data_IF_833918305138
#
_entry.id   IF_833918305138
#
_cell.length_a   1.000
_cell.length_b   1.000
_cell.length_c   1.000
_cell.angle_alpha   90.00
_cell.angle_beta   90.00
_cell.angle_gamma   90.00
#
_symmetry.space_group_name_H-M   'P 1'
#
loop_
_entity.id
_entity.type
_entity.pdbx_description
1 polymer ?
#
# COMPACT_ATOMS: atom_id res chain seq x y z
N UNK A 1 -13.34 -4.24 -14.60
CA UNK A 1 -12.25 -4.28 -14.97
C UNK A 1 -11.80 -4.00 -13.37
N UNK A 2 -11.27 -4.77 -12.75
CA UNK A 2 -10.67 -4.38 -11.37
C UNK A 2 -9.39 -3.46 -11.61
N UNK A 3 -9.65 -2.52 -10.34
CA UNK A 3 -8.63 -1.47 -10.15
C UNK A 3 -7.20 -2.55 -9.57
N UNK A 4 -5.81 -3.11 -9.43
CA UNK A 4 -5.60 -4.15 -8.73
C UNK A 4 -4.13 -2.87 -7.93
N UNK A 5 -3.72 -3.13 -6.89
CA UNK A 5 -2.39 -2.45 -6.02
C UNK A 5 -2.21 -3.21 -5.37
N UNK A 6 -0.93 -2.89 -5.50
CA UNK A 6 0.35 -3.36 -4.77
C UNK A 6 1.27 -2.68 -3.69
N UNK A 7 1.58 -3.24 -2.77
CA UNK A 7 2.96 -3.00 -2.05
C UNK A 7 4.24 -3.62 -2.40
N UNK A 8 4.71 -2.55 -2.32
CA UNK A 8 6.27 -2.63 -3.30
C UNK A 8 7.56 -2.69 -2.32
N UNK A 9 8.31 -3.28 -2.24
CA UNK A 9 9.72 -2.65 -2.10
C UNK A 9 11.12 -2.79 -3.19
N UNK A 10 12.17 -2.44 -2.53
CA UNK A 10 13.41 -2.50 -3.32
C UNK A 10 13.93 -3.83 -3.41
N UNK A 11 14.80 -4.69 -4.90
CA UNK A 11 14.95 -5.94 -4.56
C UNK A 11 15.67 -6.46 -3.39
N UNK A 12 15.59 -7.79 -2.90
CA UNK A 12 16.02 -8.11 -1.69
C UNK A 12 16.04 -7.32 -0.66
N UNK A 13 14.89 -6.50 0.12
CA UNK A 13 14.91 -6.22 1.35
C UNK A 13 13.11 -6.71 1.85
N UNK A 14 12.59 -7.27 0.42
CA UNK A 14 11.13 -7.69 1.39
C UNK A 14 11.27 -8.74 2.26
N UNK A 15 10.52 -8.80 3.33
CA UNK A 15 10.53 -10.15 3.88
C UNK A 15 8.94 -10.71 3.94
N UNK A 16 8.94 -11.43 4.02
CA UNK A 16 7.03 -12.19 3.87
C UNK A 16 6.77 -12.32 5.44
N UNK A 17 7.61 -12.60 6.26
CA UNK A 17 7.10 -12.63 7.52
C UNK A 17 6.88 -11.30 7.95
N UNK A 18 7.97 -10.30 8.15
CA UNK A 18 7.62 -9.07 8.62
C UNK A 18 6.73 -7.95 7.54
N UNK A 19 5.89 -9.12 6.41
CA UNK A 19 4.99 -7.98 5.67
C UNK A 19 3.95 -8.56 6.54
N UNK A 20 3.93 -9.55 6.75
CA UNK A 20 2.55 -10.36 7.23
C UNK A 20 2.29 -10.31 9.25
N UNK A 21 3.42 -10.11 9.90
CA UNK A 21 3.34 -9.67 10.79
C UNK A 21 2.52 -7.68 10.56
N UNK A 22 3.55 -7.18 10.24
CA UNK A 22 3.42 -5.70 9.92
C UNK A 22 1.95 -5.40 9.32
N UNK A 23 1.05 -6.06 8.65
CA UNK A 23 -0.49 -6.23 7.67
C UNK A 23 -1.12 -6.40 8.46
N UNK A 24 -0.74 -7.26 9.81
CA UNK A 24 -1.75 -7.67 10.70
C UNK A 24 -1.96 -6.53 12.27
N UNK A 25 -0.71 -6.16 12.15
CA UNK A 25 -0.71 -5.32 12.83
C UNK A 25 -1.52 -3.84 12.57
N UNK A 26 -1.40 -3.50 11.13
CA UNK A 26 -1.91 -2.15 10.37
C UNK A 26 -3.46 -2.71 10.59
N UNK A 27 -4.19 -3.63 10.11
CA UNK A 27 -5.53 -4.05 10.33
C UNK A 27 -5.80 -3.38 11.55
N UNK A 28 -5.10 -4.35 12.57
CA UNK A 28 -5.74 -4.00 14.13
C UNK A 28 -5.86 -2.70 14.67
N UNK A 29 -4.86 -1.59 13.80
CA UNK A 29 -5.24 -0.42 14.36
C UNK A 29 -5.93 0.30 13.88
N UNK A 30 -6.17 0.22 12.49
CA UNK A 30 -7.43 0.56 12.09
C UNK A 30 -9.25 0.29 12.33
N UNK A 31 -9.09 -0.81 13.44
CA UNK A 31 -10.15 -1.41 13.77
C UNK A 31 -10.93 -2.52 13.20
N UNK A 32 -9.70 -3.12 11.54
CA UNK A 32 -9.84 -3.92 11.05
C UNK A 32 -10.39 -5.27 11.46
N UNK A 33 -10.36 -6.25 10.88
CA UNK A 33 -10.48 -7.36 10.96
C UNK A 33 -9.25 -8.34 10.12
N UNK A 34 -8.69 -8.92 10.59
CA UNK A 34 -7.37 -9.77 9.89
C UNK A 34 -8.03 -11.55 9.87
N UNK A 35 -8.28 -11.48 8.67
CA UNK A 35 -9.20 -13.05 8.79
C UNK A 35 -8.34 -14.22 7.81
N UNK A 36 -7.00 -14.75 8.37
CA UNK A 36 -6.38 -15.79 7.55
C UNK A 36 -7.33 -16.97 7.88
N UNK A 37 -8.20 -17.55 6.51
CA UNK A 37 -8.54 -18.85 6.01
C UNK A 37 -7.99 -19.70 5.36
N UNK A 38 -6.56 -20.36 5.86
CA UNK A 38 -5.73 -21.14 5.14
C UNK A 38 -5.62 -20.89 3.39
N UNK A 39 -5.75 -19.79 3.22
CA UNK A 39 -5.71 -19.76 1.41
C UNK A 39 -3.60 -19.45 1.62
N UNK A 40 -3.50 -20.61 1.19
CA UNK A 40 -1.92 -20.30 0.86
C UNK A 40 -1.36 -21.40 -0.31
N UNK A 41 -0.23 -21.09 -1.37
CA UNK A 41 -0.12 -21.72 -2.07
C UNK A 41 0.97 -22.56 -1.82
N UNK A 42 1.78 -23.17 -2.30
CA UNK A 42 3.19 -23.69 -2.56
C UNK A 42 3.29 -24.42 -4.46
N UNK A 43 4.72 -23.94 -4.18
CA UNK A 43 5.20 -24.17 -5.36
C UNK A 43 5.59 -25.23 -5.70
N UNK A 44 6.45 -26.04 -6.65
CA UNK A 44 6.43 -28.04 -6.83
C UNK A 44 7.55 -28.01 -6.04
N UNK A 45 8.22 -27.53 -5.22
CA UNK A 45 9.33 -27.65 -4.25
C UNK A 45 8.45 -27.96 -3.17
N UNK A 46 7.28 -27.22 -3.08
CA UNK A 46 6.69 -27.58 -1.48
C UNK A 46 7.01 -26.15 -0.73
N UNK A 47 7.61 -25.25 -1.13
CA UNK A 47 7.55 -24.10 -0.98
C UNK A 47 6.71 -23.27 -0.97
N UNK A 48 6.80 -21.98 0.41
CA UNK A 48 5.49 -21.27 0.47
C UNK A 48 5.52 -20.27 -0.98
N UNK A 49 4.98 -20.16 -2.04
CA UNK A 49 4.89 -19.49 -2.97
C UNK A 49 3.67 -18.10 -2.47
N UNK A 50 2.51 -18.31 -1.72
CA UNK A 50 1.94 -17.13 -1.69
C UNK A 50 0.55 -17.48 -0.60
N UNK A 51 0.63 -16.25 0.60
CA UNK A 51 -0.91 -16.69 1.43
C UNK A 51 -1.71 -15.71 1.09
N UNK A 52 -3.15 -16.04 1.46
CA UNK A 52 -4.56 -14.89 1.00
C UNK A 52 -5.18 -14.82 2.41
N UNK A 53 -4.56 -13.50 2.99
CA UNK A 53 -5.54 -12.67 3.90
C UNK A 53 -6.44 -11.92 3.66
N UNK A 54 -7.73 -12.12 3.93
CA UNK A 54 -9.30 -10.91 3.82
C UNK A 54 -8.94 -10.14 5.13
N UNK A 55 -8.92 -8.52 4.79
CA UNK A 55 -9.05 -7.48 5.44
C UNK A 55 -10.46 -6.68 5.37
N UNK A 56 -11.05 -6.34 6.65
CA UNK A 56 -12.47 -6.06 6.22
C UNK A 56 -12.76 -5.28 7.54
N UNK A 57 -13.72 -3.85 7.27
CA UNK A 57 -13.78 -3.65 8.76
C UNK A 57 -15.41 -4.26 9.43
N UNK A 58 -16.43 -4.85 8.47
CA UNK A 58 -17.24 -5.40 8.87
C UNK A 58 -17.41 -6.72 8.51
N UNK A 59 -17.26 -8.18 9.08
CA UNK A 59 -17.47 -9.17 8.46
C UNK A 59 -19.11 -9.19 7.60
N UNK A 60 -19.20 -9.29 6.09
CA UNK A 60 -20.33 -10.07 5.68
C UNK A 60 -21.10 -8.49 4.62
N UNK A 61 -20.03 -7.78 4.78
CA UNK A 61 -20.51 -6.37 3.97
C UNK A 61 -19.60 -5.95 2.56
N UNK A 62 -20.24 -6.19 2.07
CA UNK A 62 -19.96 -5.60 0.63
C UNK A 62 -19.34 -4.60 0.05
N UNK A 63 -17.87 -4.41 -0.18
CA UNK A 63 -16.71 -3.00 -0.13
C UNK A 63 -16.58 -2.90 0.97
N UNK A 64 -16.28 -3.26 1.55
CA UNK A 64 -15.58 -3.22 2.97
C UNK A 64 -14.53 -4.23 3.47
N UNK A 65 -14.26 -4.63 2.68
CA UNK A 65 -13.30 -5.98 2.85
C UNK A 65 -12.75 -5.64 1.16
N UNK A 66 -11.17 -6.33 1.70
CA UNK A 66 -10.12 -6.70 0.46
C UNK A 66 -9.42 -7.96 0.49
N UNK A 67 -9.01 -8.46 -0.16
CA UNK A 67 -8.33 -9.88 -0.07
C UNK A 67 -6.93 -8.96 -0.39
N UNK A 68 -5.92 -9.28 0.76
CA UNK A 68 -4.19 -9.39 0.39
C UNK A 68 -3.96 -10.81 -0.24
N UNK A 69 -2.70 -10.69 -1.02
CA UNK A 69 -2.19 -11.59 -1.57
C UNK A 69 -0.73 -11.37 -1.25
N UNK A 70 0.09 -12.35 0.19
CA UNK A 70 1.40 -12.25 0.60
C UNK A 70 2.11 -12.93 -0.23
N UNK A 71 3.11 -12.91 -0.73
CA UNK A 71 4.19 -13.48 -1.70
C UNK A 71 5.06 -13.86 -0.68
N UNK A 72 5.45 -15.33 -1.24
CA UNK A 72 6.38 -15.64 -0.35
C UNK A 72 8.12 -14.85 -1.17
N UNK A 73 8.94 -14.49 -0.25
CA UNK A 73 10.56 -13.72 -0.89
C UNK A 73 10.65 -14.13 -2.03
N UNK A 74 10.73 -15.66 -2.51
CA UNK A 74 11.16 -15.93 -3.76
C UNK A 74 9.81 -16.02 -5.39
N UNK A 75 8.73 -16.05 -4.53
CA UNK A 75 7.95 -15.19 -5.27
C UNK A 75 8.32 -13.98 -5.88
N UNK A 76 8.14 -12.78 -4.81
CA UNK A 76 8.29 -11.75 -4.68
C UNK A 76 9.56 -10.98 -5.96
N UNK A 77 10.62 -11.76 -5.63
CA UNK A 77 12.07 -11.59 -6.42
C UNK A 77 11.98 -12.48 -7.67
N UNK A 78 10.88 -12.77 -7.93
CA UNK A 78 10.43 -13.16 -9.64
C UNK A 78 9.44 -12.29 -9.93
N UNK A 79 8.18 -11.27 -9.59
CA UNK A 79 8.00 -10.33 -9.84
C UNK A 79 8.60 -8.98 -9.50
N UNK A 80 9.75 -8.84 -10.22
CA UNK A 80 10.53 -7.31 -10.46
C UNK A 80 9.91 -6.42 -11.31
N UNK A 81 9.96 -5.43 -11.47
CA UNK A 81 10.11 -4.39 -12.63
C UNK A 81 10.94 -3.18 -12.13
N UNK A 82 11.16 -2.52 -12.97
CA UNK A 82 12.08 -1.44 -13.38
C UNK A 82 11.03 0.21 -12.94
N UNK A 83 11.19 0.83 -11.75
CA UNK A 83 11.01 1.68 -11.45
C UNK A 83 10.68 2.97 -12.69
N UNK A 84 10.88 2.79 -13.67
CA UNK A 84 10.48 3.71 -14.45
C UNK A 84 9.40 4.43 -14.95
N UNK A 85 9.27 5.45 -14.91
CA UNK A 85 7.93 6.93 -14.97
C UNK A 85 7.17 6.73 -13.89
N UNK A 86 7.68 6.14 -12.81
CA UNK A 86 6.46 6.20 -11.94
C UNK A 86 6.78 6.82 -10.46
N UNK A 87 6.18 7.90 -10.45
CA UNK A 87 6.49 9.04 -10.00
C UNK A 87 6.52 8.51 -8.08
N UNK A 88 7.65 8.49 -6.96
CA UNK A 88 7.67 8.43 -6.06
C UNK A 88 8.42 7.08 -5.69
N UNK A 89 8.94 6.30 -7.13
CA UNK A 89 10.12 5.36 -7.02
C UNK A 89 11.18 5.55 -7.22
N UNK A 90 12.58 5.20 -7.15
CA UNK A 90 14.03 5.22 -7.31
C UNK A 90 14.06 5.11 -8.78
N UNK A 91 14.25 6.03 -9.84
CA UNK A 91 15.05 5.95 -11.28
C UNK A 91 16.31 4.70 -11.03
N UNK A 92 16.29 3.69 -11.98
CA UNK A 92 16.78 2.53 -12.13
C UNK A 92 17.64 1.51 -11.01
N UNK A 93 15.90 1.52 -9.93
CA UNK A 93 16.16 0.59 -9.16
C UNK A 93 15.04 -0.48 -9.61
N UNK A 94 15.33 -1.65 -8.87
CA UNK A 94 14.40 -2.73 -9.07
C UNK A 94 13.66 -2.80 -8.49
N UNK A 95 11.80 -2.71 -7.91
CA UNK A 95 11.44 -2.94 -6.90
C UNK A 95 10.36 -4.41 -7.44
N UNK A 96 10.37 -4.86 -6.01
CA UNK A 96 9.52 -6.24 -5.94
C UNK A 96 8.05 -5.93 -5.35
N UNK A 97 7.00 -6.59 -6.05
CA UNK A 97 5.57 -6.81 -6.03
C UNK A 97 5.74 -7.71 -4.97
N UNK A 98 4.53 -7.35 -3.97
CA UNK A 98 5.10 -8.86 -2.72
C UNK A 98 3.51 -8.99 -2.42
N UNK A 99 2.46 -7.42 -2.19
CA UNK A 99 1.91 -7.66 -1.62
C UNK A 99 0.48 -7.19 -2.57
N UNK A 100 -0.79 -8.13 -3.08
CA UNK A 100 -1.40 -7.65 -4.06
C UNK A 100 -2.36 -7.25 -3.15
N UNK A 101 -3.32 -6.64 -3.67
CA UNK A 101 -4.67 -6.13 -3.99
C UNK A 101 -5.43 -6.34 -5.19
N UNK A 102 -6.81 -7.83 -5.43
CA UNK A 102 -7.09 -7.65 -6.32
C UNK A 102 -8.25 -6.69 -7.35
N UNK A 103 -8.43 -6.11 -6.55
CA UNK A 103 -9.73 -4.91 -6.44
C UNK A 103 -9.68 -4.17 -5.23
N UNK A 104 -9.57 -2.99 -5.91
CA UNK A 104 -9.58 -1.91 -4.13
C UNK A 104 -10.90 -1.10 -4.93
N UNK A 105 -11.72 -1.21 -5.92
CA UNK A 105 -12.77 -0.58 -6.15
C UNK A 105 -13.85 -0.79 -5.15
N UNK A 106 -14.36 0.43 -4.53
CA UNK A 106 -15.20 0.39 -3.47
C UNK A 106 -14.68 0.17 -2.00
N UNK A 107 -13.53 -0.20 -1.91
CA UNK A 107 -12.83 0.04 -1.12
C UNK A 107 -11.65 0.49 -0.46
N UNK A 108 -11.84 1.19 -1.10
CA UNK A 108 -10.66 3.07 -0.81
C UNK A 108 -10.06 3.15 -0.07
N UNK A 109 -11.46 3.64 0.88
CA UNK A 109 -11.23 4.07 2.19
C UNK A 109 -10.41 2.88 3.54
N UNK A 110 -10.79 1.72 3.40
CA UNK A 110 -10.06 0.50 4.29
C UNK A 110 -8.43 0.09 3.27
N UNK A 111 -8.69 0.90 1.92
CA UNK A 111 -7.44 0.86 1.46
C UNK A 111 -6.23 1.61 1.86
N UNK A 112 -6.36 3.12 1.84
CA UNK A 112 -5.88 4.65 2.15
C UNK A 112 -5.62 3.97 3.64
N UNK A 113 -6.48 3.33 4.72
CA UNK A 113 -5.71 3.44 6.28
C UNK A 113 -4.68 2.12 6.18
N UNK A 114 -5.54 1.04 5.53
CA UNK A 114 -4.40 0.05 5.77
C UNK A 114 -2.96 0.39 5.26
N UNK A 115 -3.08 0.72 4.19
CA UNK A 115 -1.53 1.33 3.43
C UNK A 115 -0.89 2.06 4.22
N UNK A 116 -1.57 3.40 4.59
CA UNK A 116 -0.76 4.43 5.46
C UNK A 116 -0.28 3.87 6.77
N UNK A 117 -0.91 2.72 7.23
CA UNK A 117 -0.70 2.42 8.57
C UNK A 117 0.51 1.24 8.44
N UNK A 118 0.58 0.41 7.23
CA UNK A 118 1.71 -0.20 7.08
C UNK A 118 2.90 0.32 6.85
N UNK A 119 2.86 1.54 5.94
CA UNK A 119 3.65 2.53 5.45
C UNK A 119 4.31 3.21 6.66
N UNK A 120 3.91 3.59 7.80
CA UNK A 120 4.25 4.01 8.78
C UNK A 120 5.66 3.31 9.51
N UNK A 121 5.24 2.17 9.62
CA UNK A 121 6.24 0.97 9.84
C UNK A 121 7.47 0.54 9.25
N UNK A 122 7.01 1.06 7.81
CA UNK A 122 7.93 0.36 6.80
C UNK A 122 8.30 1.36 5.76
N UNK A 123 9.00 2.82 6.20
CA UNK A 123 9.37 3.95 4.98
C UNK A 123 9.93 3.25 4.04
N UNK A 124 10.80 2.38 3.95
CA UNK A 124 11.38 2.23 2.62
C UNK A 124 10.25 1.31 1.60
N UNK A 125 9.28 0.91 1.91
CA UNK A 125 8.21 0.06 1.39
C UNK A 125 7.51 1.22 0.58
N UNK A 126 6.37 1.11 -0.66
CA UNK A 126 5.63 1.34 -1.59
C UNK A 126 4.00 1.29 -1.43
N UNK A 127 3.59 1.82 -1.41
CA UNK A 127 1.88 1.21 -1.60
C UNK A 127 1.54 2.00 -3.13
N UNK A 128 1.13 1.35 -4.21
CA UNK A 128 1.36 1.50 -5.44
C UNK A 128 -0.59 0.95 -6.08
N UNK A 129 -1.11 1.75 -6.65
CA UNK A 129 -2.11 1.22 -7.38
C UNK A 129 -1.87 1.21 -8.83
N UNK A 130 -2.11 -0.17 -9.73
CA UNK A 130 -1.58 -0.63 -10.57
C UNK A 130 -2.40 0.60 -11.95
N UNK A 131 -1.43 1.01 -12.89
CA UNK A 131 -2.11 2.09 -13.94
C UNK A 131 -1.92 3.43 -13.21
N UNK A 132 -1.51 3.88 -11.92
CA UNK A 132 -1.46 5.00 -12.05
C UNK A 132 -0.01 5.53 -11.53
N UNK A 133 0.42 6.99 -12.12
CA UNK A 133 1.76 7.04 -12.60
C UNK A 133 2.42 7.40 -11.11
N UNK A 134 1.73 6.95 -9.90
CA UNK A 134 2.27 7.51 -8.22
C UNK A 134 2.05 6.29 -7.55
N UNK A 135 3.24 6.19 -6.59
CA UNK A 135 3.56 4.97 -6.29
C UNK A 135 3.61 6.18 -4.37
N UNK A 136 3.14 5.55 -3.47
CA UNK A 136 2.65 6.38 -2.23
C UNK A 136 3.91 5.78 -1.20
N UNK A 137 5.03 6.48 -0.28
CA UNK A 137 5.77 6.46 0.99
C UNK A 137 4.37 6.86 2.18
N UNK A 138 5.24 6.79 3.26
CA UNK A 138 4.42 7.20 4.43
C UNK A 138 3.42 8.61 4.39
N UNK A 139 4.38 9.40 4.38
CA UNK A 139 4.50 11.28 4.06
C UNK A 139 3.51 11.78 3.25
N UNK A 140 3.69 10.63 2.04
CA UNK A 140 3.00 11.33 0.69
C UNK A 140 1.24 10.40 1.31
N UNK A 141 1.32 9.60 1.80
CA UNK A 141 -0.21 9.08 2.39
C UNK A 141 -0.64 10.05 3.61
N UNK A 142 0.73 10.41 4.06
CA UNK A 142 -0.07 11.17 5.41
C UNK A 142 -0.63 13.40 4.76
N UNK A 143 0.41 13.33 4.05
CA UNK A 143 -0.31 14.47 3.25
C UNK A 143 -1.59 14.31 2.78
N UNK A 144 -2.13 13.33 2.24
CA UNK A 144 -3.46 12.88 1.36
C UNK A 144 -4.22 12.45 2.81
N UNK A 145 -3.92 12.32 3.81
CA UNK A 145 -5.14 12.00 5.30
C UNK A 145 -4.94 13.39 5.43
N UNK A 146 -4.14 14.76 5.49
CA UNK A 146 -4.77 16.12 5.83
C UNK A 146 -5.55 16.84 4.87
N UNK A 147 -4.88 16.70 3.82
CA UNK A 147 -5.63 17.16 2.53
C UNK A 147 -7.43 16.69 2.71
N UNK A 148 -7.89 15.40 2.70
CA UNK A 148 -8.59 14.82 2.72
C UNK A 148 -9.54 15.10 3.99
N UNK A 149 -8.94 15.16 5.06
CA UNK A 149 -9.45 15.55 6.36
C UNK A 149 -10.09 13.89 7.08
N UNK A 150 -11.62 13.99 7.72
CA UNK A 150 -12.47 13.00 8.15
C UNK A 150 -13.39 12.63 7.35
N UNK A 151 -13.16 13.25 5.91
CA UNK A 151 -13.67 12.79 4.84
C UNK A 151 -13.42 12.53 4.00
N UNK A 152 -12.54 11.08 4.02
CA UNK A 152 -12.17 10.51 3.01
C UNK A 152 -13.49 9.95 2.17
N UNK A 153 -14.48 10.72 1.46
CA UNK A 153 -15.36 10.25 0.53
C UNK A 153 -14.91 10.30 -0.85
N UNK A 154 -14.55 9.26 -1.25
CA UNK A 154 -14.47 9.30 -2.85
C UNK A 154 -13.10 8.88 -3.94
N UNK A 155 -12.87 8.07 -4.71
CA UNK A 155 -12.28 7.71 -4.67
C UNK A 155 -10.59 7.73 -5.51
N UNK A 156 -10.83 9.64 -5.39
CA UNK A 156 -10.04 10.01 -6.24
C UNK A 156 -7.97 10.02 -5.90
N UNK A 157 -7.75 9.83 -4.54
CA UNK A 157 -6.73 10.50 -3.60
C UNK A 157 -5.77 9.04 -4.46
N UNK A 158 -5.63 8.15 -5.23
CA UNK A 158 -5.01 7.24 -6.24
C UNK A 158 -4.13 8.35 -7.32
N UNK A 159 -5.04 9.67 -7.60
CA UNK A 159 -4.74 10.03 -8.77
C UNK A 159 -4.07 11.65 -8.34
N UNK A 160 -4.14 11.43 -6.81
CA UNK A 160 -3.82 13.17 -6.18
C UNK A 160 -2.33 12.98 -5.78
N UNK A 161 -1.44 13.80 -6.31
CA UNK A 161 -0.30 13.92 -6.37
C UNK A 161 0.38 14.70 -4.87
N UNK A 162 0.71 13.97 -3.79
CA UNK A 162 0.83 14.76 -2.30
C UNK A 162 1.80 15.90 -2.89
N UNK A 163 2.85 15.67 -3.76
CA UNK A 163 3.37 17.15 -3.47
C UNK A 163 2.76 18.40 -3.89
N UNK A 164 1.94 18.66 -4.89
CA UNK A 164 1.34 19.00 -5.33
C UNK A 164 0.16 19.65 -4.13
N UNK A 165 -0.55 18.98 -3.26
CA UNK A 165 -0.94 19.05 -2.02
C UNK A 165 -0.34 19.68 -0.96
N UNK A 166 1.09 19.89 -1.07
CA UNK A 166 1.75 20.30 0.01
C UNK A 166 2.11 22.02 -0.24
N UNK A 167 1.81 22.47 -1.51
CA UNK A 167 2.10 23.60 -1.28
C UNK A 167 0.54 24.27 -1.22
N UNK A 168 -0.72 23.58 -0.99
CA UNK A 168 -2.13 24.28 -0.44
C UNK A 168 -2.22 23.72 1.13
N UNK A 169 -1.60 22.70 1.51
CA UNK A 169 -0.68 22.37 3.27
C UNK A 169 -0.47 23.92 3.48
N UNK A 170 0.35 24.38 2.80
CA UNK A 170 1.08 25.83 3.07
C UNK A 170 0.40 26.76 3.35
N UNK A 171 -0.62 27.02 3.10
CA UNK A 171 -1.39 28.12 2.50
C UNK A 171 -2.69 28.14 3.33
N UNK A 172 -2.43 26.90 4.20
CA UNK A 172 -3.38 26.69 5.56
C UNK A 172 -2.82 27.22 6.51
N UNK A 173 -1.46 26.95 6.94
CA UNK A 173 -0.72 27.21 8.09
C UNK A 173 -0.16 26.37 8.50
N UNK A 174 -0.11 25.34 8.27
CA UNK A 174 0.57 24.00 8.59
C UNK A 174 1.95 24.20 7.92
N UNK A 175 3.17 23.97 9.01
CA UNK A 175 4.22 24.45 8.45
C UNK A 175 5.08 22.96 7.83
N UNK A 176 5.36 23.43 6.69
CA UNK A 176 5.96 22.32 5.39
C UNK A 176 7.70 21.60 6.01
N UNK A 177 8.12 21.77 6.82
CA UNK A 177 8.83 21.38 7.68
C UNK A 177 8.96 19.90 7.35
N UNK A 178 8.13 19.56 7.74
CA UNK A 178 7.30 18.07 7.87
C UNK A 178 7.72 17.58 6.46
N UNK A 179 7.14 18.09 5.54
CA UNK A 179 6.85 17.60 4.22
C UNK A 179 7.59 17.85 3.29
N UNK A 180 8.81 17.92 3.57
CA UNK A 180 9.93 18.39 1.86
C UNK A 180 9.92 17.31 1.01
N UNK A 181 9.59 17.45 -0.02
CA UNK A 181 9.09 17.09 -1.47
C UNK A 181 9.87 16.23 -2.03
N UNK A 182 11.44 15.81 -1.57
CA UNK A 182 12.39 14.94 -1.59
C UNK A 182 12.18 13.55 -0.62
N UNK A 183 11.80 14.00 0.11
CA UNK A 183 10.95 13.05 1.24
C UNK A 183 9.60 12.69 1.79
N UNK A 184 8.64 13.21 0.48
CA UNK A 184 7.03 12.76 0.10
C UNK A 184 6.85 11.47 -0.17
N UNK A 185 8.02 11.11 -1.05
CA UNK A 185 7.63 9.53 -1.85
C UNK A 185 8.28 8.61 -1.03
#
# INVERSE_FOLDING_TARGET
MGCPAWFLAEKGTYSTERFFGTLAQAAFEIDAMFLYQGGRSYDEHFQLDFATVNIMYRYGVEYDNVVVEVDSEQRANRHVFLAEGIKGLKPGVEYCRFGRIEDVTGSEDLVFHLAWRYLERNPEHRFWVEGFPIAYGPKGMAALKIHHGAGLLYPTWMQDDPSELVEAIKELGIHPDDFDPSRIW
#
